data_IF_308803109967
#
_entry.id   IF_308803109967
#
_cell.length_a   1.000
_cell.length_b   1.000
_cell.length_c   1.000
_cell.angle_alpha   90.00
_cell.angle_beta   90.00
_cell.angle_gamma   90.00
#
_symmetry.space_group_name_H-M   'P 1'
#
loop_
_entity.id
_entity.type
_entity.pdbx_description
1 polymer ?
#
# COMPACT_ATOMS: atom_id res chain seq x y z
N UNK A 1 -0.40 -10.60 12.63
CA UNK A 1 -1.70 -9.13 12.19
C UNK A 1 -2.89 -10.21 12.41
N UNK A 2 -3.76 -9.94 13.45
CA UNK A 2 -5.11 -10.65 13.22
C UNK A 2 -5.62 -9.99 11.93
N UNK A 3 -6.02 -10.69 10.82
CA UNK A 3 -7.21 -10.09 10.28
C UNK A 3 -8.61 -9.52 10.30
N UNK A 4 -9.59 -9.04 9.49
CA UNK A 4 -10.80 -9.09 10.40
C UNK A 4 -12.15 -9.64 10.10
N UNK A 5 -11.85 -11.01 10.46
CA UNK A 5 -12.53 -12.04 9.86
C UNK A 5 -13.01 -12.93 11.19
N UNK A 6 -14.05 -13.63 11.12
CA UNK A 6 -14.42 -14.81 12.17
C UNK A 6 -13.46 -16.33 11.76
N UNK A 7 -13.13 -16.47 12.92
CA UNK A 7 -12.21 -17.94 12.91
C UNK A 7 -13.05 -18.93 11.93
N UNK A 8 -14.38 -19.15 12.68
CA UNK A 8 -15.50 -19.98 11.45
C UNK A 8 -15.73 -19.51 9.93
N UNK A 9 -15.62 -18.03 9.68
CA UNK A 9 -15.99 -17.96 8.37
C UNK A 9 -15.28 -18.72 7.40
N UNK A 10 -16.50 -19.41 6.52
CA UNK A 10 -16.20 -20.30 5.43
C UNK A 10 -14.78 -19.64 4.10
N UNK A 11 -15.15 -18.44 3.95
CA UNK A 11 -13.97 -17.50 3.17
C UNK A 11 -13.25 -16.64 3.90
N UNK A 12 -12.34 -16.44 4.93
CA UNK A 12 -12.00 -15.56 5.86
C UNK A 12 -11.26 -14.31 5.06
N UNK A 13 -10.75 -14.36 3.49
CA UNK A 13 -10.11 -13.55 2.87
C UNK A 13 -11.44 -12.57 2.41
N UNK A 14 -12.34 -13.37 1.96
CA UNK A 14 -13.44 -12.62 1.51
C UNK A 14 -13.75 -11.73 2.85
N UNK A 15 -14.18 -12.35 3.60
CA UNK A 15 -14.48 -11.39 5.04
C UNK A 15 -13.73 -10.65 5.10
N UNK A 16 -12.78 -10.46 5.25
CA UNK A 16 -11.73 -9.59 5.56
C UNK A 16 -11.82 -8.16 4.91
N UNK A 17 -11.62 -8.80 3.69
CA UNK A 17 -12.05 -7.50 2.62
C UNK A 17 -13.22 -6.93 2.44
N UNK A 18 -14.38 -7.79 2.67
CA UNK A 18 -15.39 -6.88 2.84
C UNK A 18 -15.69 -5.82 4.02
N UNK A 19 -15.13 -6.47 5.14
CA UNK A 19 -15.43 -5.56 6.67
C UNK A 19 -13.98 -4.24 6.54
N UNK A 20 -12.85 -4.60 5.49
CA UNK A 20 -12.26 -3.16 5.74
C UNK A 20 -13.08 -2.68 5.19
N UNK A 21 -13.66 -2.99 3.91
CA UNK A 21 -14.18 -1.87 2.97
C UNK A 21 -15.41 -0.97 3.42
N UNK A 22 -16.22 -1.47 4.42
CA UNK A 22 -17.24 -1.48 5.77
C UNK A 22 -16.67 -0.53 6.50
N UNK A 23 -15.47 -0.42 7.07
CA UNK A 23 -14.58 0.51 7.84
C UNK A 23 -14.62 1.61 7.14
N UNK A 24 -13.75 1.51 6.01
CA UNK A 24 -13.57 2.99 4.88
C UNK A 24 -15.10 3.52 4.75
N UNK A 25 -15.86 2.75 4.49
CA UNK A 25 -17.61 3.39 4.27
C UNK A 25 -18.08 4.20 5.43
N UNK A 26 -18.05 3.50 6.58
CA UNK A 26 -18.68 3.62 7.66
C UNK A 26 -17.70 5.12 8.28
N UNK A 27 -16.16 5.35 8.16
CA UNK A 27 -15.72 6.32 8.54
C UNK A 27 -15.43 7.14 7.66
N UNK A 28 -15.79 6.97 6.54
CA UNK A 28 -15.82 8.38 5.41
C UNK A 28 -14.55 9.48 5.76
N UNK A 29 -12.90 8.55 5.19
CA UNK A 29 -11.79 9.03 5.38
C UNK A 29 -11.38 10.23 4.32
N UNK A 30 -10.90 10.71 5.05
CA UNK A 30 -10.36 11.86 3.45
C UNK A 30 -9.36 11.19 2.40
N UNK A 31 -8.53 10.02 3.26
CA UNK A 31 -8.01 9.29 2.58
C UNK A 31 -7.68 8.07 3.03
N UNK A 32 -7.45 7.05 2.70
CA UNK A 32 -6.93 5.95 3.21
C UNK A 32 -5.59 4.62 2.33
N UNK A 33 -4.74 4.24 3.00
CA UNK A 33 -3.95 3.52 2.70
C UNK A 33 -3.22 2.31 2.90
N UNK A 34 -3.42 1.25 2.59
CA UNK A 34 -2.81 0.07 3.04
C UNK A 34 -1.75 -0.63 2.68
N UNK A 35 -1.66 -1.08 3.80
CA UNK A 35 0.19 -1.39 3.99
C UNK A 35 0.72 -2.94 3.47
N UNK A 36 1.08 -3.41 2.41
CA UNK A 36 0.99 -4.75 1.84
C UNK A 36 2.68 -5.20 1.87
N UNK A 37 2.86 -6.40 1.71
CA UNK A 37 4.06 -6.90 1.30
C UNK A 37 4.06 -7.40 0.25
N UNK A 38 4.53 -7.45 -1.08
CA UNK A 38 4.64 -8.10 -1.90
C UNK A 38 5.04 -9.62 -2.34
N UNK A 39 4.67 -10.20 -3.53
CA UNK A 39 5.36 -11.38 -3.75
C UNK A 39 5.47 -11.83 -5.39
N UNK A 40 6.86 -11.98 -5.92
CA UNK A 40 7.10 -12.15 -7.48
C UNK A 40 7.58 -13.68 -7.90
N UNK A 41 7.12 -14.37 -8.58
CA UNK A 41 8.10 -15.56 -9.23
C UNK A 41 9.42 -15.02 -9.23
N UNK A 42 10.27 -13.68 -10.09
CA UNK A 42 11.11 -13.67 -9.88
C UNK A 42 11.41 -13.27 -8.53
N UNK A 43 12.59 -14.11 -7.94
CA UNK A 43 13.68 -13.68 -6.78
C UNK A 43 14.33 -12.13 -6.80
N UNK A 44 14.56 -11.83 -7.80
CA UNK A 44 15.56 -10.63 -8.44
C UNK A 44 14.54 -9.20 -8.56
N UNK A 45 13.40 -9.63 -8.47
CA UNK A 45 12.42 -8.40 -8.23
C UNK A 45 12.32 -8.00 -6.91
N UNK A 46 12.59 -6.03 -6.75
CA UNK A 46 12.89 -5.63 -5.25
C UNK A 46 11.83 -4.06 -5.55
N UNK A 47 11.85 -3.18 -4.25
CA UNK A 47 11.86 -2.45 -4.25
C UNK A 47 10.29 -2.38 -3.90
N UNK A 48 9.71 -0.84 -3.56
CA UNK A 48 8.48 -0.46 -3.34
C UNK A 48 7.74 0.09 -4.43
N UNK A 49 6.52 -0.26 -4.24
CA UNK A 49 5.13 0.39 -5.33
C UNK A 49 3.92 0.67 -5.21
N UNK A 50 3.17 1.74 -5.27
CA UNK A 50 2.40 2.10 -4.53
C UNK A 50 1.31 2.12 -5.72
N UNK A 51 0.17 1.58 -5.93
CA UNK A 51 -0.88 1.10 -6.36
C UNK A 51 -2.09 2.05 -6.09
N UNK A 52 -3.04 2.54 -7.38
CA UNK A 52 -3.95 3.41 -6.71
C UNK A 52 -5.24 2.66 -7.84
N UNK A 53 -6.37 3.30 -7.91
CA UNK A 53 -7.61 2.77 -8.51
C UNK A 53 -7.15 3.49 -10.18
N UNK A 54 -7.04 3.05 -11.70
CA UNK A 54 -6.72 3.57 -12.49
C UNK A 54 -7.81 4.99 -13.08
N UNK A 55 -8.79 5.13 -12.45
CA UNK A 55 -9.41 6.08 -13.00
C UNK A 55 -9.39 7.01 -11.47
N UNK A 56 -8.70 6.83 -10.58
CA UNK A 56 -9.24 7.77 -9.76
C UNK A 56 -8.03 8.53 -9.65
N UNK A 57 -8.39 10.11 -9.89
CA UNK A 57 -7.21 11.34 -10.32
C UNK A 57 -6.46 11.66 -8.54
N UNK A 58 -7.51 11.56 -7.45
CA UNK A 58 -6.87 11.62 -6.57
C UNK A 58 -6.16 10.80 -5.88
N UNK A 59 -6.54 9.59 -6.09
CA UNK A 59 -5.65 8.20 -5.66
C UNK A 59 -4.35 8.31 -6.52
N UNK A 60 -4.47 9.06 -7.58
CA UNK A 60 -3.15 9.29 -8.35
C UNK A 60 -1.84 10.03 -7.46
N UNK A 61 -2.53 11.09 -7.48
CA UNK A 61 -1.84 12.15 -6.65
C UNK A 61 -1.53 11.67 -5.44
N UNK A 62 -1.70 10.43 -4.23
CA UNK A 62 -2.03 10.46 -3.22
C UNK A 62 -0.50 9.10 -3.48
N UNK A 63 -0.84 8.47 -4.58
CA UNK A 63 -0.07 7.44 -4.97
C UNK A 63 1.78 8.33 -5.24
N UNK A 64 1.85 9.09 -6.07
CA UNK A 64 2.92 9.78 -6.67
C UNK A 64 3.44 10.20 -5.54
N UNK A 65 2.90 10.98 -4.41
CA UNK A 65 3.54 11.53 -3.22
C UNK A 65 4.32 10.43 -2.51
N UNK A 66 3.55 9.70 -2.21
CA UNK A 66 3.68 8.65 -1.44
C UNK A 66 5.16 7.53 -2.21
N UNK A 67 5.10 7.21 -3.30
CA UNK A 67 5.87 6.64 -4.15
C UNK A 67 7.07 7.27 -4.52
N UNK A 68 7.34 8.91 -4.57
CA UNK A 68 8.34 9.74 -4.54
C UNK A 68 9.04 9.93 -3.20
N UNK A 69 8.51 10.01 -2.05
CA UNK A 69 8.81 9.45 -0.55
C UNK A 69 9.18 8.60 -0.43
N UNK A 70 9.13 7.60 -0.73
CA UNK A 70 9.54 6.11 -0.70
C UNK A 70 10.97 6.10 -1.60
N UNK A 71 10.77 6.47 -2.50
CA UNK A 71 12.01 5.92 -3.53
C UNK A 71 13.01 7.18 -2.92
N UNK A 72 12.93 8.20 -2.59
CA UNK A 72 13.71 9.01 -1.72
C UNK A 72 14.93 8.69 -0.48
N UNK A 73 13.61 8.36 0.72
CA UNK A 73 14.14 7.98 1.72
C UNK A 73 14.43 6.59 1.97
N UNK A 74 14.01 5.90 1.31
CA UNK A 74 14.74 4.38 1.22
C UNK A 74 16.22 4.20 -0.19
N UNK A 75 16.41 5.18 -0.66
CA UNK A 75 17.36 5.50 -1.54
C UNK A 75 17.57 4.30 -2.27
N UNK A 76 16.10 4.43 -2.73
CA UNK A 76 16.18 3.26 -3.99
C UNK A 76 16.78 3.22 -5.16
N UNK A 77 17.64 2.31 -5.33
CA UNK A 77 18.48 2.28 -7.17
C UNK A 77 17.64 2.32 -7.69
N UNK A 78 16.52 0.97 -8.08
CA UNK A 78 15.61 1.61 -9.48
C UNK A 78 14.34 2.15 -9.22
N UNK A 79 14.13 2.89 -9.26
CA UNK A 79 12.98 3.64 -8.62
C UNK A 79 11.85 3.28 -9.22
N UNK A 80 10.67 3.11 -8.74
CA UNK A 80 9.79 2.67 -9.38
C UNK A 80 8.24 3.51 -9.97
N UNK A 81 7.51 4.03 -10.85
CA UNK A 81 6.52 4.80 -10.97
C UNK A 81 5.63 3.70 -10.59
N UNK A 82 4.49 4.80 -9.97
CA UNK A 82 3.23 4.44 -9.44
C UNK A 82 2.34 3.65 -10.58
N UNK A 83 1.58 2.83 -9.89
CA UNK A 83 0.91 1.91 -11.40
C UNK A 83 -0.46 1.56 -10.88
N UNK A 84 -1.22 2.32 -12.02
CA UNK A 84 -2.84 2.48 -11.74
C UNK A 84 -3.26 0.96 -11.82
N UNK A 85 -4.48 0.72 -11.31
CA UNK A 85 -4.63 -1.24 -11.00
C UNK A 85 -6.29 -0.80 -10.95
N UNK A 86 -7.08 -2.40 -11.78
CA UNK A 86 -8.36 -2.51 -11.89
C UNK A 86 -8.74 -3.76 -11.75
N UNK A 87 -8.35 -4.31 -11.03
CA UNK A 87 -8.32 -5.79 -10.60
C UNK A 87 -8.16 -6.09 -8.73
N UNK A 88 -7.51 -5.07 -8.30
CA UNK A 88 -7.31 -5.56 -6.36
C UNK A 88 -8.48 -4.83 -6.11
N UNK A 89 -9.60 -5.64 -5.38
CA UNK A 89 -11.13 -5.78 -4.74
C UNK A 89 -10.99 -4.49 -4.13
N UNK A 90 -9.95 -3.87 -2.91
CA UNK A 90 -9.56 -3.48 -2.32
C UNK A 90 -9.89 -1.80 -2.75
N UNK A 91 -9.27 -1.89 -4.18
CA UNK A 91 -9.42 -0.69 -5.00
C UNK A 91 -10.56 -0.54 -5.52
N UNK A 92 -11.20 -1.55 -6.14
CA UNK A 92 -11.86 -1.80 -6.83
C UNK A 92 -13.72 -1.35 -6.19
N UNK A 93 -13.85 -1.89 -5.12
CA UNK A 93 -14.48 -2.15 -4.39
C UNK A 93 -15.31 -0.75 -3.07
N UNK A 94 -13.66 -0.24 -2.69
CA UNK A 94 -14.09 1.16 -1.76
C UNK A 94 -14.33 2.31 -2.84
N UNK A 95 -14.81 3.05 -1.99
CA UNK A 95 -15.25 4.63 -2.19
C UNK A 95 -13.69 5.83 -1.54
N UNK A 96 -13.84 6.23 -1.96
CA UNK A 96 -12.97 8.00 -1.99
C UNK A 96 -11.28 7.82 -2.45
N UNK A 97 -10.49 8.18 -1.94
CA UNK A 97 -9.36 8.27 -2.25
C UNK A 97 -8.14 7.13 -1.18
N UNK A 98 -8.25 6.24 -2.38
CA UNK A 98 -7.49 4.72 -1.51
C UNK A 98 -6.04 4.66 -2.11
N UNK A 99 -5.43 4.36 -1.76
CA UNK A 99 -3.74 3.39 -2.06
C UNK A 99 -3.31 2.11 -1.62
N UNK A 100 -2.56 1.82 -1.87
CA UNK A 100 -2.11 0.27 -1.56
C UNK A 100 -0.01 0.45 -1.87
N UNK A 101 0.11 0.62 -0.43
CA UNK A 101 1.77 0.56 -0.86
C UNK A 101 2.29 -0.75 -0.64
N UNK A 102 2.67 -1.26 -1.39
CA UNK A 102 3.63 -2.46 -1.34
C UNK A 102 5.07 -1.73 -1.06
N UNK A 103 5.12 -2.37 0.10
CA UNK A 103 6.85 -2.19 0.53
C UNK A 103 8.08 -2.38 0.32
N UNK A 104 7.89 -4.02 -0.28
CA UNK A 104 9.04 -4.99 -0.65
C UNK A 104 8.41 -5.92 -1.43
N UNK A 105 9.06 -6.73 -1.30
CA UNK A 105 8.76 -8.13 -2.06
C UNK A 105 9.53 -9.40 -1.06
N UNK A 106 8.82 -10.03 -0.46
CA UNK A 106 9.36 -11.40 0.21
C UNK A 106 9.69 -12.16 -0.25
N UNK A 107 9.33 -12.39 -1.94
CA UNK A 107 9.89 -12.87 -2.57
C UNK A 107 11.95 -12.80 -3.18
N UNK A 108 12.16 -11.34 -2.69
CA UNK A 108 13.67 -11.43 -3.05
C UNK A 108 14.60 -11.14 -1.27
N UNK A 109 15.11 -12.45 -0.94
CA UNK A 109 15.61 -12.80 -0.01
C UNK A 109 16.34 -10.98 1.00
N UNK A 110 16.90 -10.54 0.40
CA UNK A 110 17.95 -9.34 1.13
C UNK A 110 16.35 -8.37 1.24
N UNK A 111 15.28 -8.05 0.86
CA UNK A 111 14.29 -7.08 0.96
C UNK A 111 13.52 -7.59 1.94
N UNK A 112 13.12 -8.98 1.83
CA UNK A 112 12.49 -9.91 3.11
C UNK A 112 13.14 -9.47 4.65
N UNK A 113 14.50 -9.49 4.24
CA UNK A 113 15.60 -9.29 5.66
C UNK A 113 15.13 -8.20 5.81
N UNK A 114 15.45 -7.07 5.12
CA UNK A 114 15.36 -5.78 5.82
C UNK A 114 13.57 -5.32 6.33
N UNK A 115 12.78 -5.76 5.55
CA UNK A 115 11.35 -5.59 6.30
C UNK A 115 10.83 -6.40 7.60
N UNK A 116 11.72 -7.41 7.91
CA UNK A 116 11.74 -7.83 9.28
C UNK A 116 12.18 -6.69 10.16
N UNK A 117 13.33 -5.74 10.29
CA UNK A 117 14.08 -5.09 10.63
C UNK A 117 13.16 -3.89 11.26
N UNK A 118 13.08 -3.64 12.45
CA UNK A 118 12.51 -2.32 13.15
C UNK A 118 13.20 -0.93 12.68
N UNK A 119 14.36 -1.10 11.79
CA UNK A 119 14.77 0.39 11.46
C UNK A 119 14.21 0.65 10.34
N UNK A 120 14.20 -0.36 8.82
CA UNK A 120 13.41 -0.31 8.19
C UNK A 120 11.80 -0.29 8.29
N UNK A 121 11.71 -0.62 8.82
CA UNK A 121 10.12 -0.70 9.20
C UNK A 121 10.11 1.01 9.25
N UNK A 122 10.64 1.54 10.49
CA UNK A 122 10.32 2.74 10.76
C UNK A 122 10.29 3.62 9.57
N UNK A 123 11.30 3.59 8.50
CA UNK A 123 11.72 4.34 7.34
C UNK A 123 11.20 4.44 6.57
N UNK A 124 10.29 3.20 6.08
CA UNK A 124 9.02 2.95 5.66
C UNK A 124 7.91 3.86 6.08
N UNK A 125 7.85 3.56 7.20
CA UNK A 125 6.36 4.07 7.87
C UNK A 125 6.55 6.07 7.42
N UNK A 126 7.89 6.21 7.96
CA UNK A 126 8.20 7.70 7.53
C UNK A 126 8.08 8.12 6.20
N UNK A 127 8.47 7.23 5.45
CA UNK A 127 8.25 7.39 4.04
C UNK A 127 7.46 7.64 3.94
N UNK A 128 6.18 7.02 4.01
CA UNK A 128 4.58 7.16 4.18
C UNK A 128 3.98 8.10 4.85
N UNK A 129 4.29 8.56 5.69
CA UNK A 129 3.77 9.92 6.29
C UNK A 129 4.19 11.05 5.65
N UNK A 130 5.21 10.87 5.67
CA UNK A 130 5.86 12.13 4.28
C UNK A 130 4.90 12.49 3.16
N UNK A 131 4.92 11.26 2.63
CA UNK A 131 4.12 11.30 1.32
C UNK A 131 2.55 11.64 1.10
N UNK A 132 2.05 10.93 2.47
CA UNK A 132 0.87 11.88 2.85
C UNK A 132 0.77 13.05 3.27
N UNK A 133 1.52 13.69 4.19
CA UNK A 133 1.69 15.03 4.34
C UNK A 133 2.02 16.28 3.14
N UNK A 134 2.76 15.20 2.17
CA UNK A 134 3.18 16.38 1.07
C UNK A 134 1.44 16.42 0.13
N UNK A 135 0.57 15.21 0.09
CA UNK A 135 -0.23 15.39 -0.74
C UNK A 135 -1.10 16.25 0.01
N UNK A 136 -1.60 16.21 1.25
CA UNK A 136 -2.32 16.92 1.64
C UNK A 136 -2.25 18.32 1.97
N UNK A 137 -1.11 18.73 2.21
CA UNK A 137 -0.45 20.35 2.00
C UNK A 137 -1.07 20.45 0.57
N UNK A 138 -0.85 20.03 -0.51
CA UNK A 138 -1.20 20.05 -2.32
C UNK A 138 -2.79 20.19 -2.35
N UNK A 139 -3.48 20.46 -1.33
CA UNK A 139 -5.02 20.47 -1.87
C UNK A 139 -5.66 21.88 -1.78
#
# INVERSE_FOLDING_TARGET
DKGLYDSSAANKKAQDMQRRIAMIREHMPVLSVSIHQNSYHDAGVHGPQVFYYESSVEGKKLAEAVQSSLNDLLEVDRPRKVKGNTSYYLLKRSSGTLVIVECGFLTNPEEAQKLQTKEYQEKVAAAVSEGIRTYLNAQ
#
